data_IF_751005181667
#
_entry.id   IF_751005181667
#
_cell.length_a   1.000
_cell.length_b   1.000
_cell.length_c   1.000
_cell.angle_alpha   90.00
_cell.angle_beta   90.00
_cell.angle_gamma   90.00
#
_symmetry.space_group_name_H-M   'P 1'
#
loop_
_entity.id
_entity.type
_entity.pdbx_description
1 polymer ?
#
# COMPACT_ATOMS: atom_id res chain seq x y z
N UNK A 1 49.23 -21.40 32.67
CA UNK A 1 48.04 -21.56 32.27
C UNK A 1 47.48 -21.73 33.32
N UNK A 2 46.10 -21.05 33.81
CA UNK A 2 45.42 -20.60 35.00
C UNK A 2 44.33 -21.37 34.86
N UNK A 3 43.29 -22.11 35.58
CA UNK A 3 42.04 -22.08 35.33
C UNK A 3 41.18 -21.15 36.04
N UNK A 4 40.12 -21.27 35.46
CA UNK A 4 38.93 -20.27 36.08
C UNK A 4 37.41 -20.63 37.02
N UNK A 5 36.92 -19.92 37.76
CA UNK A 5 35.56 -20.41 38.15
C UNK A 5 34.63 -19.33 38.18
N UNK A 6 33.49 -19.96 38.25
CA UNK A 6 32.20 -18.61 38.12
C UNK A 6 31.15 -18.62 39.36
N UNK A 7 30.74 -17.35 39.63
CA UNK A 7 29.72 -17.44 40.29
C UNK A 7 28.45 -16.48 40.18
N UNK A 8 26.98 -17.10 40.64
CA UNK A 8 25.62 -16.41 40.25
C UNK A 8 24.79 -15.79 40.94
N UNK A 9 23.24 -15.00 40.69
CA UNK A 9 23.16 -13.62 41.33
C UNK A 9 21.64 -13.31 42.39
N UNK A 10 21.16 -12.68 42.83
CA UNK A 10 19.79 -11.96 43.41
C UNK A 10 18.79 -10.85 43.04
N UNK A 11 17.87 -10.76 43.45
CA UNK A 11 16.66 -9.36 43.23
C UNK A 11 15.59 -9.54 44.42
N UNK A 12 14.98 -7.89 44.06
CA UNK A 12 14.43 -6.70 44.99
C UNK A 12 13.28 -6.17 44.77
N UNK A 13 12.17 -5.36 45.34
CA UNK A 13 10.64 -5.00 45.66
C UNK A 13 9.86 -3.59 45.03
N UNK A 14 8.76 -3.44 45.12
CA UNK A 14 7.58 -2.20 44.93
C UNK A 14 7.15 -1.67 45.46
N UNK A 15 7.03 -0.38 45.32
CA UNK A 15 5.95 0.91 45.61
C UNK A 15 5.61 1.88 44.74
N UNK A 16 5.48 1.93 43.60
CA UNK A 16 5.54 2.79 42.46
C UNK A 16 3.98 3.14 41.88
N UNK A 17 3.51 3.33 42.34
CA UNK A 17 1.77 2.60 42.00
C UNK A 17 1.02 3.96 41.30
N UNK A 18 0.90 5.22 42.41
CA UNK A 18 0.10 6.05 41.59
C UNK A 18 0.46 7.57 40.38
N UNK A 19 1.72 7.78 40.79
CA UNK A 19 2.55 8.61 39.59
C UNK A 19 2.24 8.16 38.63
N UNK A 20 2.67 6.69 38.64
CA UNK A 20 2.63 5.70 37.01
C UNK A 20 1.22 5.58 36.09
N UNK A 21 0.32 5.78 36.93
CA UNK A 21 -0.97 5.66 35.99
C UNK A 21 -1.40 7.49 35.18
N UNK A 22 -1.04 8.11 35.89
CA UNK A 22 -1.65 9.51 34.88
C UNK A 22 -0.05 9.81 33.69
N UNK A 23 0.93 9.55 33.71
CA UNK A 23 1.66 9.15 32.89
C UNK A 23 1.99 8.67 32.27
N UNK A 24 1.37 7.22 32.19
CA UNK A 24 0.71 6.39 31.16
C UNK A 24 -0.53 6.58 30.34
N UNK A 25 -1.12 7.35 31.09
CA UNK A 25 -2.75 7.66 30.31
C UNK A 25 -2.21 8.53 29.14
N UNK A 26 -1.67 9.60 29.38
CA UNK A 26 -1.10 10.85 28.92
C UNK A 26 0.14 10.54 27.30
N UNK A 27 0.70 8.97 27.69
CA UNK A 27 1.47 8.35 26.86
C UNK A 27 1.05 7.64 25.70
N UNK A 28 -0.15 7.19 26.63
CA UNK A 28 -0.70 6.14 25.06
C UNK A 28 -1.89 7.33 24.37
N UNK A 29 -2.16 8.34 24.77
CA UNK A 29 -3.20 9.18 24.06
C UNK A 29 -2.35 9.76 22.84
N UNK A 30 -1.13 10.54 23.39
CA UNK A 30 -0.24 11.08 22.33
C UNK A 30 0.51 9.79 21.43
N UNK A 31 0.54 8.44 21.18
CA UNK A 31 0.87 7.61 20.35
C UNK A 31 -0.57 7.45 19.15
N UNK A 32 -0.83 7.19 20.52
CA UNK A 32 -2.71 6.95 18.94
C UNK A 32 -3.01 8.23 18.44
N UNK A 33 -2.34 9.46 18.45
CA UNK A 33 -3.26 10.67 18.26
C UNK A 33 -1.63 11.00 16.87
N UNK A 34 -0.96 10.49 17.19
CA UNK A 34 0.42 10.46 16.10
C UNK A 34 0.04 9.14 15.47
N UNK A 35 -0.48 8.11 15.13
CA UNK A 35 -0.71 7.10 14.49
C UNK A 35 -1.63 7.53 13.37
N UNK A 36 -2.88 7.87 14.16
CA UNK A 36 -3.83 8.46 13.90
C UNK A 36 -3.26 9.76 12.13
N UNK A 37 -2.17 10.49 12.73
CA UNK A 37 -1.91 12.06 11.84
C UNK A 37 -0.77 11.50 10.66
N UNK A 38 -0.13 10.08 11.04
CA UNK A 38 0.90 9.24 10.08
C UNK A 38 -0.30 8.86 9.17
N UNK A 39 -0.96 7.90 9.24
CA UNK A 39 -2.56 7.32 8.63
C UNK A 39 -3.18 8.15 7.26
N UNK A 40 -3.30 9.36 8.31
CA UNK A 40 -4.25 10.59 7.49
C UNK A 40 -3.45 11.13 6.40
N UNK A 41 -2.00 11.29 6.77
CA UNK A 41 -1.00 11.66 5.71
C UNK A 41 -0.64 10.81 4.74
N UNK A 42 -0.34 9.73 4.78
CA UNK A 42 -0.58 8.89 4.14
C UNK A 42 -1.35 8.65 3.16
N UNK A 43 -2.55 8.31 3.26
CA UNK A 43 -4.32 8.30 2.34
C UNK A 43 -4.04 9.71 1.89
N UNK A 44 -3.39 10.76 2.10
CA UNK A 44 -3.48 12.11 1.64
C UNK A 44 -2.70 11.90 0.35
N UNK A 45 -1.35 11.54 0.73
CA UNK A 45 -0.49 11.31 -0.24
C UNK A 45 -0.70 10.34 -1.35
N UNK A 46 -1.04 9.61 -1.50
CA UNK A 46 -1.47 8.24 -2.37
C UNK A 46 -3.10 9.06 -3.16
N UNK A 47 -3.92 10.13 -2.68
CA UNK A 47 -4.78 10.56 -2.97
C UNK A 47 -4.06 11.50 -3.90
N UNK A 48 -3.14 12.29 -4.31
CA UNK A 48 -2.10 13.09 -4.55
C UNK A 48 -1.20 12.53 -5.54
N UNK A 49 -1.09 10.97 -5.64
CA UNK A 49 -0.72 10.22 -6.96
C UNK A 49 -1.33 10.14 -8.14
N UNK A 50 -0.62 9.73 -8.92
CA UNK A 50 -1.15 9.46 -10.33
C UNK A 50 -1.75 7.85 -10.78
N UNK A 51 -3.39 7.88 -11.11
CA UNK A 51 -3.32 6.64 -11.08
C UNK A 51 -3.44 6.59 -12.33
N UNK A 52 -2.77 4.52 -12.42
CA UNK A 52 -2.92 3.86 -14.26
C UNK A 52 -3.80 3.01 -13.85
N UNK A 53 -4.49 2.72 -15.38
CA UNK A 53 -5.48 1.92 -15.29
C UNK A 53 -4.88 0.93 -16.56
N UNK A 54 -5.32 0.12 -16.64
CA UNK A 54 -5.28 -1.18 -17.51
C UNK A 54 -6.58 -2.14 -17.39
N UNK A 55 -7.80 -1.98 -18.54
CA UNK A 55 -8.72 -2.85 -18.67
C UNK A 55 -8.95 -4.00 -19.64
N UNK A 56 -8.57 -5.01 -18.99
CA UNK A 56 -8.57 -6.13 -20.00
C UNK A 56 -9.81 -7.18 -20.17
N UNK A 57 -10.28 -7.76 -20.98
CA UNK A 57 -11.19 -8.91 -20.88
C UNK A 57 -10.70 -10.34 -20.71
N UNK A 58 -11.43 -10.86 -19.52
CA UNK A 58 -10.94 -12.24 -19.10
C UNK A 58 -9.57 -11.82 -17.60
N UNK A 59 -9.38 -12.61 -16.67
CA UNK A 59 -8.65 -12.51 -15.42
C UNK A 59 -7.48 -12.29 -15.80
N UNK A 60 -7.55 -13.42 -16.46
CA UNK A 60 -5.77 -13.82 -16.23
C UNK A 60 -5.11 -12.81 -17.25
N UNK A 61 -5.41 -11.58 -18.10
CA UNK A 61 -4.78 -10.73 -18.82
C UNK A 61 -4.63 -9.55 -18.26
N UNK A 62 -5.71 -9.25 -16.91
CA UNK A 62 -5.63 -8.63 -15.68
C UNK A 62 -4.65 -9.16 -15.02
N UNK A 63 -3.92 -10.43 -14.74
CA UNK A 63 -3.40 -10.12 -13.35
C UNK A 63 -2.03 -10.22 -14.09
N UNK A 64 -1.71 -10.84 -15.91
CA UNK A 64 -0.59 -10.62 -16.18
C UNK A 64 0.02 -8.98 -16.12
N UNK A 65 -1.28 -7.90 -16.70
CA UNK A 65 -1.19 -6.40 -16.61
C UNK A 65 -1.03 -6.09 -15.19
N UNK A 66 -1.42 -6.61 -14.08
CA UNK A 66 -0.97 -6.15 -12.92
C UNK A 66 0.68 -6.80 -12.52
N UNK A 67 0.93 -7.70 -12.58
CA UNK A 67 2.72 -8.61 -12.45
C UNK A 67 3.82 -7.50 -13.29
N UNK A 68 3.16 -7.16 -14.20
CA UNK A 68 4.25 -6.66 -15.31
C UNK A 68 3.81 -5.15 -14.93
N UNK A 69 2.42 -4.34 -14.70
CA UNK A 69 3.06 -2.80 -14.10
C UNK A 69 4.04 -2.64 -12.94
N UNK A 70 3.36 -3.94 -11.98
CA UNK A 70 4.67 -3.58 -10.28
C UNK A 70 6.34 -3.94 -11.07
N UNK A 71 6.42 -4.95 -11.39
CA UNK A 71 8.02 -5.13 -12.29
C UNK A 71 8.24 -4.07 -13.13
N UNK A 72 7.54 -3.00 -13.78
CA UNK A 72 8.47 -2.06 -14.27
C UNK A 72 8.46 -0.80 -14.23
N UNK A 73 7.94 -0.62 -12.63
CA UNK A 73 7.89 0.82 -12.17
C UNK A 73 7.87 0.46 -10.91
N UNK A 74 8.35 2.03 -9.80
CA UNK A 74 7.75 2.13 -8.50
C UNK A 74 6.46 2.48 -8.49
N UNK A 75 5.25 1.93 -8.41
CA UNK A 75 3.78 2.10 -8.45
C UNK A 75 3.44 0.80 -7.35
N UNK A 76 2.53 1.29 -6.59
CA UNK A 76 1.30 0.41 -5.80
C UNK A 76 0.13 0.35 -6.41
N UNK A 77 -0.28 -1.17 -6.01
CA UNK A 77 -1.62 -2.01 -6.63
C UNK A 77 -1.85 -1.21 -5.91
N UNK A 78 -3.40 -0.64 -5.98
CA UNK A 78 -4.56 -0.09 -5.71
C UNK A 78 -5.75 -1.34 -5.25
N UNK A 79 -5.98 -2.17 -6.62
CA UNK A 79 -6.86 -2.98 -7.03
C UNK A 79 -7.27 -3.45 -8.15
N UNK A 80 -8.32 -4.27 -8.21
CA UNK A 80 -8.77 -4.58 -9.53
C UNK A 80 -10.39 -4.94 -9.31
N UNK A 81 -11.36 -3.96 -10.65
CA UNK A 81 -12.33 -4.20 -10.38
C UNK A 81 -12.79 -4.95 -11.13
N UNK A 82 -14.39 -5.31 -11.17
CA UNK A 82 -14.76 -6.59 -11.81
C UNK A 82 -16.02 -6.58 -12.41
N UNK A 83 -16.41 -5.65 -13.20
CA UNK A 83 -17.74 -5.20 -13.72
C UNK A 83 -18.95 -6.27 -14.41
N UNK A 84 -18.53 -7.44 -14.98
CA UNK A 84 -19.17 -8.15 -15.37
C UNK A 84 -18.56 -8.75 -16.92
N UNK A 85 -19.37 -9.22 -17.88
CA UNK A 85 -18.95 -9.64 -19.07
C UNK A 85 -17.33 -9.82 -19.40
N UNK A 86 -16.87 -10.56 -18.24
CA UNK A 86 -15.25 -10.67 -18.43
C UNK A 86 -15.05 -9.60 -18.41
N UNK A 87 -15.18 -8.46 -17.98
CA UNK A 87 -14.30 -7.00 -17.51
C UNK A 87 -13.58 -6.79 -16.77
N UNK A 88 -12.37 -6.79 -16.68
CA UNK A 88 -11.82 -6.65 -15.60
C UNK A 88 -10.86 -5.07 -15.54
N UNK A 89 -10.57 -4.53 -14.61
CA UNK A 89 -9.97 -3.51 -14.63
C UNK A 89 -9.21 -3.61 -13.28
N UNK A 90 -7.32 -3.36 -13.32
CA UNK A 90 -6.45 -2.86 -12.96
C UNK A 90 -5.66 -2.20 -12.48
N UNK A 91 -5.60 -1.23 -11.07
CA UNK A 91 -5.37 -0.34 -10.99
C UNK A 91 -3.95 0.40 -10.00
N UNK A 92 -3.14 1.47 -10.53
CA UNK A 92 -1.80 1.52 -9.21
C UNK A 92 -1.82 3.30 -9.44
N UNK A 93 -0.91 2.98 -8.39
CA UNK A 93 -0.55 4.53 -7.86
C UNK A 93 0.79 4.93 -7.47
N UNK A 94 0.93 6.26 -7.75
CA UNK A 94 2.33 6.45 -8.13
C UNK A 94 2.83 7.72 -8.83
N UNK A 95 4.09 8.37 -8.77
CA UNK A 95 4.43 8.90 -9.84
C UNK A 95 4.12 9.14 -11.05
N UNK A 96 3.87 10.09 -11.73
CA UNK A 96 2.84 10.34 -12.99
C UNK A 96 3.94 9.35 -14.18
N UNK A 97 5.48 9.30 -13.99
CA UNK A 97 6.39 8.94 -14.77
C UNK A 97 6.24 7.39 -15.17
N UNK A 98 6.59 7.16 -13.35
CA UNK A 98 6.34 5.62 -12.99
C UNK A 98 4.84 4.98 -13.37
N UNK A 99 3.70 5.49 -13.40
CA UNK A 99 2.25 5.20 -14.04
C UNK A 99 2.67 4.96 -14.65
N UNK A 100 2.81 5.95 -15.94
CA UNK A 100 2.74 5.81 -17.18
C UNK A 100 3.79 4.60 -17.90
N UNK A 101 4.78 4.69 -17.22
CA UNK A 101 5.80 2.98 -17.24
C UNK A 101 4.98 1.77 -17.05
N UNK A 102 4.69 1.63 -16.06
CA UNK A 102 4.01 0.80 -15.85
C UNK A 102 2.42 0.34 -16.32
N UNK A 103 1.93 1.30 -17.08
CA UNK A 103 0.71 0.85 -17.94
C UNK A 103 1.24 0.58 -18.73
N UNK A 104 2.29 1.29 -19.60
CA UNK A 104 2.34 0.80 -20.94
C UNK A 104 3.29 -0.79 -21.01
N UNK A 105 3.62 -1.30 -20.51
CA UNK A 105 4.80 -2.46 -19.79
C UNK A 105 3.03 -3.40 -19.86
N UNK A 106 2.25 -2.99 -18.34
CA UNK A 106 1.14 -3.70 -18.51
C UNK A 106 -0.07 -3.79 -19.64
N UNK A 107 0.08 -3.02 -20.38
CA UNK A 107 -1.01 -3.10 -21.90
C UNK A 107 -0.26 -4.34 -22.97
N UNK A 108 1.48 -3.92 -22.75
CA UNK A 108 2.23 -4.78 -24.22
C UNK A 108 1.65 -5.71 -23.51
N UNK A 109 2.04 -6.43 -22.04
CA UNK A 109 2.35 -7.81 -21.76
C UNK A 109 0.95 -8.41 -21.71
N UNK A 110 -0.29 -7.74 -21.02
CA UNK A 110 -2.04 -8.22 -21.66
C UNK A 110 -2.23 -8.37 -22.92
N UNK A 111 -1.88 -7.67 -23.65
CA UNK A 111 -2.36 -7.06 -25.26
C UNK A 111 -1.71 -8.84 -25.95
N UNK A 112 -0.82 -9.37 -25.19
CA UNK A 112 -0.34 -10.53 -25.94
C UNK A 112 -0.50 -11.81 -25.02
N UNK A 113 -1.52 -11.75 -24.10
CA UNK A 113 -2.01 -12.97 -23.55
C UNK A 113 -3.57 -13.29 -23.61
N UNK A 114 -4.11 -12.10 -24.09
CA UNK A 114 -5.84 -11.75 -23.85
C UNK A 114 -5.88 -10.18 -24.51
N UNK A 115 -7.29 -10.12 -24.20
CA UNK A 115 -7.71 -8.93 -24.81
C UNK A 115 -7.48 -8.03 -24.12
N UNK A 116 -6.94 -6.67 -24.57
CA UNK A 116 -6.82 -5.40 -24.14
C UNK A 116 -7.91 -4.53 -24.49
N UNK A 117 -8.76 -4.27 -23.32
CA UNK A 117 -9.96 -3.13 -23.80
C UNK A 117 -9.95 -1.74 -23.80
N UNK A 118 -8.66 -1.47 -22.78
CA UNK A 118 -8.90 0.26 -22.28
C UNK A 118 -7.94 0.39 -21.61
N UNK A 119 -6.63 1.31 -21.68
CA UNK A 119 -5.80 2.03 -20.55
C UNK A 119 -5.95 3.49 -20.50
N UNK A 120 -5.82 3.71 -19.12
CA UNK A 120 -5.58 5.25 -19.36
C UNK A 120 -4.24 5.69 -17.65
N UNK A 121 -3.77 6.83 -17.92
CA UNK A 121 -3.61 7.60 -17.09
C UNK A 121 -4.03 8.65 -16.50
N UNK A 122 -4.31 9.18 -15.20
CA UNK A 122 -4.47 10.42 -15.02
C UNK A 122 -3.58 10.74 -14.19
N UNK A 123 -2.96 11.94 -14.25
CA UNK A 123 -1.52 12.45 -13.51
C UNK A 123 -1.97 13.21 -12.32
N UNK A 124 -2.91 13.72 -12.16
CA UNK A 124 -3.63 14.37 -10.58
C UNK A 124 -5.08 13.74 -10.69
N UNK A 125 -5.39 12.58 -10.76
CA UNK A 125 -7.09 12.32 -10.20
C UNK A 125 -7.34 13.44 -8.94
N UNK A 126 -8.80 14.09 -9.12
CA UNK A 126 -9.77 14.65 -8.51
C UNK A 126 -9.68 13.67 -6.84
N UNK A 127 -9.57 14.28 -5.77
CA UNK A 127 -9.73 13.76 -4.40
C UNK A 127 -10.86 12.52 -3.96
N UNK A 128 -12.02 13.38 -5.14
CA UNK A 128 -13.25 12.51 -4.31
C UNK A 128 -13.28 11.20 -5.66
N UNK A 129 -12.43 11.03 -6.53
CA UNK A 129 -12.69 9.80 -7.55
C UNK A 129 -11.54 8.87 -6.65
N UNK A 130 -10.92 8.88 -5.32
CA UNK A 130 -10.70 7.75 -4.87
C UNK A 130 -11.92 7.36 -3.76
N UNK A 131 -12.79 8.08 -3.77
CA UNK A 131 -13.90 7.37 -2.95
C UNK A 131 -14.89 6.05 -4.08
N UNK A 132 -14.43 5.95 -5.09
CA UNK A 132 -14.94 4.57 -6.15
C UNK A 132 -14.20 3.87 -6.43
N UNK A 133 -12.53 4.14 -5.67
CA UNK A 133 -11.62 3.22 -6.58
C UNK A 133 -11.73 1.83 -5.64
N UNK A 134 -11.52 0.87 -6.17
CA UNK A 134 -11.25 -0.83 -5.00
C UNK A 134 -10.22 -0.05 -3.97
N UNK A 135 -10.29 -1.74 -3.08
CA UNK A 135 -9.37 -1.38 -2.21
C UNK A 135 -8.69 -2.91 -2.26
N UNK A 136 -7.44 -3.26 -1.51
CA UNK A 136 -6.77 -4.39 -1.67
C UNK A 136 -7.65 -5.27 -0.70
N UNK A 137 -7.91 -6.57 -1.17
CA UNK A 137 -8.43 -7.43 -0.07
C UNK A 137 -7.83 -8.11 1.07
#
# INVERSE_FOLDING_TARGET
MEEKEIKAPAKAPRSRVSKAKATAENTAAEVKNNELKVTQKEEKIMAQEALGMVETRGLVAAIEAADSMLKAANVTLIGTEKIGSGLVSVMVRGDVGAVKAAVEAGASNASRLGELVATHVIPRPHNDVEKILPELK
#
